data_IF_721053178995
#
_entry.id   IF_721053178995
#
_cell.length_a   1.000
_cell.length_b   1.000
_cell.length_c   1.000
_cell.angle_alpha   90.00
_cell.angle_beta   90.00
_cell.angle_gamma   90.00
#
_symmetry.space_group_name_H-M   'P 1'
#
loop_
_entity.id
_entity.type
_entity.pdbx_description
1 polymer ?
#
# COMPACT_ATOMS: atom_id res chain seq x y z
N UNK A 1 19.90 -21.51 55.09
CA UNK A 1 19.28 -19.78 54.05
C UNK A 1 19.70 -19.79 52.79
N UNK A 2 21.26 -20.41 52.25
CA UNK A 2 21.06 -20.19 51.22
C UNK A 2 20.39 -21.23 50.30
N UNK A 3 19.92 -22.29 50.55
CA UNK A 3 19.20 -23.34 49.80
C UNK A 3 17.80 -22.32 49.52
N UNK A 4 16.76 -21.76 50.42
CA UNK A 4 15.99 -21.32 50.13
C UNK A 4 15.47 -20.18 49.03
N UNK A 5 16.86 -19.73 49.11
CA UNK A 5 16.92 -18.44 47.79
C UNK A 5 17.15 -19.15 46.76
N UNK A 6 18.27 -19.79 46.13
CA UNK A 6 18.41 -20.92 45.17
C UNK A 6 16.71 -21.25 44.73
N UNK A 7 15.96 -21.61 45.20
CA UNK A 7 14.80 -22.45 44.96
C UNK A 7 13.83 -21.87 44.47
N UNK A 8 13.47 -20.49 45.31
CA UNK A 8 12.64 -19.52 44.87
C UNK A 8 13.13 -18.66 43.62
N UNK A 9 14.50 -18.42 43.46
CA UNK A 9 15.11 -17.97 41.93
C UNK A 9 14.39 -19.42 40.90
N UNK A 10 14.86 -20.22 41.03
CA UNK A 10 14.48 -21.06 39.80
C UNK A 10 13.07 -21.36 39.35
N UNK A 11 12.41 -21.34 40.36
CA UNK A 11 10.68 -20.65 40.68
C UNK A 11 10.50 -19.94 39.27
N UNK A 12 10.94 -18.11 40.17
CA UNK A 12 10.38 -17.18 39.71
C UNK A 12 11.23 -17.00 38.26
N UNK A 13 12.38 -17.31 37.94
CA UNK A 13 12.91 -17.60 36.53
C UNK A 13 12.26 -18.22 35.71
N UNK A 14 11.39 -19.70 36.02
CA UNK A 14 10.61 -20.49 35.65
C UNK A 14 9.28 -19.94 35.03
N UNK A 15 8.98 -19.02 36.72
CA UNK A 15 7.32 -18.44 36.06
C UNK A 15 7.83 -17.42 34.86
N UNK A 16 8.61 -16.35 35.04
CA UNK A 16 8.79 -15.40 33.42
C UNK A 16 8.97 -16.02 32.67
N UNK A 17 9.61 -17.19 32.13
CA UNK A 17 10.06 -17.75 31.27
C UNK A 17 8.78 -18.58 30.58
N UNK A 18 8.41 -19.23 31.32
CA UNK A 18 7.02 -19.75 31.09
C UNK A 18 5.89 -19.00 30.36
N UNK A 19 5.69 -17.71 30.87
CA UNK A 19 4.96 -16.30 30.29
C UNK A 19 5.75 -15.85 29.00
N UNK A 20 6.88 -15.76 29.12
CA UNK A 20 7.70 -14.49 27.64
C UNK A 20 7.77 -15.78 26.79
N UNK A 21 8.26 -16.71 27.01
CA UNK A 21 8.81 -17.59 25.67
C UNK A 21 7.66 -17.84 24.74
N UNK A 22 6.43 -18.13 25.09
CA UNK A 22 5.47 -18.84 24.17
C UNK A 22 5.25 -17.47 23.45
N UNK A 23 5.32 -15.69 23.99
CA UNK A 23 5.22 -14.62 23.17
C UNK A 23 5.83 -14.88 21.90
N UNK A 24 7.42 -14.67 22.49
CA UNK A 24 8.59 -14.82 21.65
C UNK A 24 8.28 -15.31 20.34
N UNK A 25 7.83 -16.60 20.96
CA UNK A 25 7.83 -17.56 19.86
C UNK A 25 6.62 -17.56 19.12
N UNK A 26 5.34 -17.01 19.16
CA UNK A 26 4.53 -16.83 18.70
C UNK A 26 4.69 -15.58 17.79
N UNK A 27 5.77 -14.34 17.94
CA UNK A 27 6.12 -13.16 16.96
C UNK A 27 6.90 -13.57 16.46
N UNK A 28 8.21 -14.49 16.43
CA UNK A 28 8.81 -14.77 15.80
C UNK A 28 8.40 -15.74 14.73
N UNK A 29 7.40 -16.93 15.14
CA UNK A 29 6.66 -17.49 13.88
C UNK A 29 5.90 -16.44 13.19
N UNK A 30 5.43 -15.69 13.32
CA UNK A 30 4.77 -14.53 12.62
C UNK A 30 5.46 -13.56 11.69
N UNK A 31 6.80 -13.27 12.02
CA UNK A 31 7.71 -12.50 11.46
C UNK A 31 7.92 -13.84 10.15
N UNK A 32 8.26 -15.02 10.33
CA UNK A 32 8.29 -15.74 9.86
C UNK A 32 7.46 -16.23 8.26
N UNK A 33 6.12 -16.48 9.34
CA UNK A 33 4.90 -16.46 7.63
C UNK A 33 4.94 -15.25 7.08
N UNK A 34 5.11 -13.94 7.68
CA UNK A 34 4.76 -12.52 7.16
C UNK A 34 5.84 -12.55 5.98
N UNK A 35 6.77 -12.80 6.25
CA UNK A 35 8.34 -12.79 5.04
C UNK A 35 7.85 -13.41 4.10
N UNK A 36 7.67 -14.61 4.35
CA UNK A 36 7.34 -15.49 3.32
C UNK A 36 5.99 -15.26 2.37
N UNK A 37 5.19 -14.68 2.68
CA UNK A 37 3.71 -13.76 1.78
C UNK A 37 4.57 -12.44 1.38
N UNK A 38 4.69 -11.69 2.23
CA UNK A 38 5.25 -10.09 1.78
C UNK A 38 6.07 -9.97 0.56
N UNK A 39 7.10 -10.71 0.17
CA UNK A 39 8.05 -10.72 -0.67
C UNK A 39 7.50 -11.74 -2.01
N UNK A 40 6.58 -12.87 -1.38
CA UNK A 40 5.45 -13.02 -2.86
C UNK A 40 4.65 -11.88 -3.32
N UNK A 41 4.41 -11.06 -2.47
CA UNK A 41 2.91 -9.89 -2.61
C UNK A 41 3.66 -8.67 -3.08
N UNK A 42 5.32 -8.41 -2.69
CA UNK A 42 5.94 -7.40 -3.11
C UNK A 42 6.28 -7.75 -4.36
N UNK A 43 6.76 -8.93 -5.35
CA UNK A 43 6.97 -9.30 -6.44
C UNK A 43 5.57 -9.35 -7.14
N UNK A 44 4.52 -10.06 -7.11
CA UNK A 44 3.41 -9.55 -7.67
C UNK A 44 2.91 -8.05 -8.18
N UNK A 45 3.37 -7.62 -7.08
CA UNK A 45 2.76 -6.22 -7.16
C UNK A 45 4.23 -5.07 -8.38
N UNK A 46 5.15 -5.59 -7.78
CA UNK A 46 6.03 -5.40 -9.03
C UNK A 46 5.60 -5.29 -10.31
N UNK A 47 5.83 -7.02 -10.55
CA UNK A 47 5.42 -7.03 -11.91
C UNK A 47 3.45 -6.62 -12.88
N UNK A 48 2.80 -6.18 -11.80
CA UNK A 48 1.04 -5.72 -12.02
C UNK A 48 1.82 -4.26 -12.65
N UNK A 49 2.88 -4.22 -11.67
CA UNK A 49 3.05 -1.93 -12.15
C UNK A 49 3.46 -2.23 -13.32
N UNK A 50 4.41 -3.26 -13.29
CA UNK A 50 5.59 -3.06 -14.67
C UNK A 50 4.48 -3.52 -15.98
N UNK A 51 3.53 -4.49 -16.04
CA UNK A 51 2.57 -4.39 -16.47
C UNK A 51 1.70 -3.13 -17.08
N UNK A 52 1.25 -3.06 -16.30
CA UNK A 52 0.36 -1.59 -16.42
C UNK A 52 1.22 -0.05 -16.61
N UNK A 53 2.48 -0.44 -16.69
CA UNK A 53 3.37 0.59 -17.52
C UNK A 53 3.36 0.09 -19.13
N UNK A 54 3.67 -0.57 -19.53
CA UNK A 54 3.79 -1.23 -21.11
C UNK A 54 2.50 -0.99 -21.14
N UNK A 55 1.52 -1.27 -20.57
CA UNK A 55 0.40 -1.45 -21.72
C UNK A 55 0.09 -0.01 -21.31
N UNK A 56 0.55 1.04 -20.04
CA UNK A 56 0.14 2.53 -20.41
C UNK A 56 0.52 3.42 -21.82
N UNK A 57 2.12 2.55 -21.69
CA UNK A 57 2.88 2.97 -22.88
C UNK A 57 2.51 2.93 -24.24
N UNK A 58 1.26 1.89 -24.54
CA UNK A 58 1.53 0.62 -25.96
C UNK A 58 -0.14 1.58 -26.35
N UNK A 59 -1.02 1.72 -24.57
CA UNK A 59 -1.61 2.79 -25.04
C UNK A 59 -1.91 4.43 -24.73
N UNK A 60 -0.83 4.73 -25.04
CA UNK A 60 -0.53 6.36 -24.81
C UNK A 60 0.00 6.19 -26.13
N UNK A 61 0.76 5.52 -26.66
CA UNK A 61 1.01 5.85 -28.11
C UNK A 61 0.29 5.70 -29.11
N UNK A 62 -0.69 4.60 -28.90
CA UNK A 62 -1.81 4.48 -29.69
C UNK A 62 -2.89 5.53 -29.38
N UNK A 63 -3.07 5.91 -28.28
CA UNK A 63 -4.09 7.50 -28.15
C UNK A 63 -3.56 8.57 -28.82
N UNK A 64 -2.19 8.91 -28.41
CA UNK A 64 -1.68 10.09 -29.49
C UNK A 64 -1.79 10.22 -30.58
N UNK A 65 -1.96 9.13 -31.02
CA UNK A 65 -1.73 8.77 -32.73
C UNK A 65 -3.55 9.13 -33.54
N UNK A 66 -4.10 8.80 -32.15
CA UNK A 66 -5.70 8.28 -32.36
C UNK A 66 -5.91 10.32 -32.34
N UNK A 67 -5.78 10.87 -31.30
CA UNK A 67 -5.92 11.94 -30.50
C UNK A 67 -5.48 12.83 -32.09
N UNK A 68 -4.64 12.67 -32.38
CA UNK A 68 -3.54 13.86 -33.36
C UNK A 68 -4.32 13.64 -34.82
N UNK A 69 -4.94 12.56 -35.24
CA UNK A 69 -5.95 11.95 -36.06
C UNK A 69 -6.85 13.24 -35.97
N UNK A 70 -7.70 12.98 -35.00
CA UNK A 70 -8.78 13.46 -34.41
C UNK A 70 -9.26 15.33 -34.55
N UNK A 71 -7.87 15.59 -33.89
CA UNK A 71 -7.70 16.95 -34.05
C UNK A 71 -7.33 17.56 -35.37
N UNK A 72 -6.37 17.01 -36.21
CA UNK A 72 -6.21 16.93 -37.40
C UNK A 72 -7.52 17.02 -38.46
N UNK A 73 -8.73 16.01 -38.31
CA UNK A 73 -9.86 15.94 -38.24
C UNK A 73 -10.61 17.45 -38.28
N UNK A 74 -10.61 17.63 -36.78
CA UNK A 74 -11.40 18.63 -36.12
C UNK A 74 -10.74 19.71 -37.14
N UNK A 75 -9.35 20.60 -37.32
CA UNK A 75 -9.32 21.26 -38.21
C UNK A 75 -9.44 21.43 -39.33
N UNK A 76 -10.04 20.21 -39.67
CA UNK A 76 -10.29 20.18 -41.72
C UNK A 76 -11.64 20.38 -41.33
N UNK A 77 -12.44 20.35 -40.51
CA UNK A 77 -13.94 20.57 -40.37
C UNK A 77 -13.79 21.64 -40.29
N UNK A 78 -13.62 22.53 -39.12
CA UNK A 78 -13.56 24.19 -39.05
C UNK A 78 -13.39 24.82 -39.89
N UNK A 79 -12.02 24.22 -40.97
CA UNK A 79 -11.59 25.05 -41.88
C UNK A 79 -12.53 24.96 -42.88
N UNK A 80 -13.28 24.04 -43.09
CA UNK A 80 -14.40 23.92 -43.92
C UNK A 80 -15.96 24.60 -43.95
N UNK A 81 -16.00 24.50 -42.59
CA UNK A 81 -16.68 25.05 -42.16
C UNK A 81 -16.37 26.39 -42.69
N UNK A 82 -15.53 27.02 -42.46
CA UNK A 82 -14.95 28.39 -42.77
C UNK A 82 -15.34 29.00 -43.97
N UNK A 83 -14.65 27.90 -44.69
CA UNK A 83 -14.47 28.16 -45.88
C UNK A 83 -16.24 28.37 -46.96
N UNK A 84 -17.31 26.88 -46.26
CA UNK A 84 -18.68 27.14 -46.47
C UNK A 84 -19.20 27.82 -46.22
N UNK A 85 -19.06 29.02 -44.90
CA UNK A 85 -19.60 30.12 -44.38
C UNK A 85 -19.29 31.39 -45.33
N UNK A 86 -17.81 31.39 -45.50
CA UNK A 86 -17.57 32.34 -46.98
C UNK A 86 -18.03 32.77 -47.78
N UNK A 87 -18.46 31.03 -48.37
CA UNK A 87 -19.07 30.62 -49.78
C UNK A 87 -20.70 31.17 -49.27
N UNK A 88 -21.69 30.60 -48.74
CA UNK A 88 -22.97 31.28 -47.84
C UNK A 88 -22.96 32.55 -48.03
N UNK A 89 -21.89 33.42 -47.66
CA UNK A 89 -22.32 34.79 -47.34
C UNK A 89 -22.29 35.76 -48.75
N UNK A 90 -21.68 35.19 -49.70
CA UNK A 90 -21.54 35.77 -50.88
C UNK A 90 -22.61 35.43 -52.08
N UNK A 91 -23.43 34.26 -51.43
CA UNK A 91 -24.69 33.70 -52.54
C UNK A 91 -26.49 34.30 -51.61
N UNK A 92 -25.87 34.32 -50.28
CA UNK A 92 -27.55 35.38 -50.08
C UNK A 92 -27.82 34.13 -48.95
N UNK A 93 -28.09 32.73 -49.63
CA UNK A 93 -28.72 31.71 -48.83
C UNK A 93 -28.03 30.99 -47.98
N UNK A 94 -28.15 31.13 -46.67
CA UNK A 94 -27.37 30.42 -45.66
C UNK A 94 -28.12 29.07 -45.52
N UNK A 95 -27.89 28.23 -45.76
CA UNK A 95 -28.69 26.64 -45.82
C UNK A 95 -28.01 26.54 -44.23
N UNK A 96 -29.06 26.59 -43.54
CA UNK A 96 -28.91 26.24 -41.88
C UNK A 96 -28.83 24.78 -41.63
N UNK A 97 -29.14 24.03 -42.49
CA UNK A 97 -28.98 22.47 -42.56
C UNK A 97 -27.34 21.78 -41.89
N UNK A 98 -26.52 22.46 -43.35
CA UNK A 98 -24.99 22.68 -43.24
C UNK A 98 -24.22 22.88 -42.35
N UNK A 99 -24.73 24.03 -41.50
CA UNK A 99 -23.83 24.40 -40.65
C UNK A 99 -24.89 23.49 -38.93
N UNK A 100 -25.76 23.46 -39.41
CA UNK A 100 -25.93 22.23 -37.77
C UNK A 100 -25.79 20.71 -37.94
N UNK A 101 -25.49 20.16 -39.09
CA UNK A 101 -24.74 18.89 -39.41
C UNK A 101 -23.31 19.03 -39.07
N UNK A 102 -22.59 20.09 -39.09
CA UNK A 102 -20.93 20.18 -38.96
C UNK A 102 -20.57 20.62 -37.71
N UNK A 103 -21.98 21.64 -36.94
CA UNK A 103 -21.18 22.22 -35.46
C UNK A 103 -21.66 20.62 -34.67
N UNK A 104 -22.57 19.56 -35.56
CA UNK A 104 -22.66 18.34 -34.69
C UNK A 104 -21.50 17.36 -34.62
N UNK A 105 -21.12 17.66 -36.09
CA UNK A 105 -19.64 16.53 -36.42
C UNK A 105 -18.54 17.32 -35.29
N UNK A 106 -18.40 18.18 -35.10
CA UNK A 106 -16.90 18.91 -34.20
C UNK A 106 -17.50 18.64 -32.72
N UNK A 107 -18.74 19.03 -32.25
CA UNK A 107 -19.11 18.32 -31.00
C UNK A 107 -19.10 16.84 -30.63
N UNK A 108 -19.27 16.18 -31.16
CA UNK A 108 -19.25 14.68 -31.54
C UNK A 108 -17.24 14.40 -31.55
N UNK A 109 -16.71 14.56 -31.92
CA UNK A 109 -15.51 14.88 -31.63
C UNK A 109 -14.47 15.00 -30.88
N UNK A 110 -15.62 16.06 -30.33
CA UNK A 110 -14.74 16.62 -29.04
C UNK A 110 -15.02 15.76 -27.76
N UNK A 111 -16.43 15.24 -27.16
CA UNK A 111 -16.85 13.95 -26.76
C UNK A 111 -15.74 12.70 -26.89
N UNK A 112 -15.66 12.86 -27.93
CA UNK A 112 -14.47 11.51 -28.05
C UNK A 112 -12.86 11.58 -27.63
N UNK A 113 -12.62 12.94 -27.78
CA UNK A 113 -11.50 13.14 -27.59
C UNK A 113 -11.23 13.47 -25.88
N UNK A 114 -12.44 13.70 -25.05
CA UNK A 114 -12.55 14.10 -23.69
C UNK A 114 -12.69 12.83 -23.39
N UNK A 115 -13.73 11.57 -23.89
CA UNK A 115 -13.44 10.41 -23.34
C UNK A 115 -12.47 9.32 -23.70
N UNK A 116 -10.89 9.67 -24.72
CA UNK A 116 -9.92 9.58 -24.92
C UNK A 116 -8.95 9.65 -23.47
N UNK A 117 -9.22 11.52 -23.07
CA UNK A 117 -8.84 11.69 -21.91
C UNK A 117 -8.94 10.65 -20.76
N UNK A 118 -10.42 10.72 -20.25
CA UNK A 118 -10.62 9.73 -19.53
C UNK A 118 -9.84 8.16 -19.06
N UNK A 119 -9.23 7.65 -20.08
CA UNK A 119 -8.99 6.62 -19.62
C UNK A 119 -7.13 6.79 -20.02
N UNK A 120 -6.57 7.67 -19.91
CA UNK A 120 -5.20 7.97 -19.38
C UNK A 120 -5.34 8.34 -17.84
N UNK A 121 -6.54 9.45 -17.07
CA UNK A 121 -6.93 9.44 -15.74
C UNK A 121 -7.11 7.84 -15.10
N UNK A 122 -8.03 7.28 -15.53
CA UNK A 122 -7.83 5.57 -15.33
C UNK A 122 -6.93 4.82 -14.58
N UNK A 123 -6.04 5.09 -15.84
CA UNK A 123 -4.82 4.55 -15.80
C UNK A 123 -4.02 5.20 -15.02
N UNK A 124 -3.48 6.21 -14.81
CA UNK A 124 -2.92 6.69 -13.67
C UNK A 124 -3.25 6.41 -12.48
N UNK A 125 -4.71 6.05 -12.27
CA UNK A 125 -5.31 5.79 -10.69
C UNK A 125 -5.19 4.38 -10.84
N UNK A 126 -4.88 3.20 -11.49
CA UNK A 126 -4.60 2.22 -11.27
C UNK A 126 -3.10 2.26 -10.91
N UNK A 127 -2.35 2.74 -11.86
CA UNK A 127 -0.55 2.83 -11.45
C UNK A 127 -0.80 3.20 -9.71
N UNK A 128 -1.23 4.36 -9.43
CA UNK A 128 -1.12 4.35 -7.88
C UNK A 128 -1.56 3.99 -7.28
N UNK A 129 -2.61 3.06 -7.53
CA UNK A 129 -3.20 2.30 -6.19
C UNK A 129 -2.08 0.35 -6.59
N UNK A 130 -1.73 0.49 -7.69
CA UNK A 130 -0.62 -0.14 -7.59
C UNK A 130 0.61 -0.24 -6.45
N UNK A 131 0.72 1.03 -6.67
CA UNK A 131 2.07 1.69 -6.10
C UNK A 131 1.59 1.75 -4.58
N UNK A 132 0.71 2.34 -4.24
CA UNK A 132 0.14 2.04 -2.64
C UNK A 132 0.19 0.72 -2.38
N UNK A 133 -0.02 -0.37 -2.74
CA UNK A 133 -0.27 -1.84 -2.47
C UNK A 133 1.84 -1.95 -2.15
N UNK A 134 2.37 -1.68 -2.92
CA UNK A 134 3.98 -1.92 -2.73
C UNK A 134 4.54 -1.15 -1.25
N UNK A 135 3.98 -0.01 -1.43
CA UNK A 135 3.91 0.91 -0.21
C UNK A 135 3.80 -0.08 0.88
N UNK A 136 2.57 -0.80 1.29
CA UNK A 136 2.03 -1.10 2.18
C UNK A 136 2.81 -2.62 2.61
N UNK A 137 3.34 -3.17 1.59
CA UNK A 137 4.06 -4.41 1.56
C UNK A 137 5.46 -4.29 2.04
N UNK A 138 6.31 -2.67 1.84
CA UNK A 138 7.64 -2.52 2.63
C UNK A 138 7.41 -1.77 3.83
N UNK A 139 6.46 -1.31 4.44
CA UNK A 139 5.86 -0.99 5.82
C UNK A 139 5.30 -2.30 6.39
N UNK A 140 5.15 -3.65 5.85
CA UNK A 140 5.36 -4.77 6.63
C UNK A 140 6.82 -5.21 7.10
N UNK A 141 7.78 -4.82 6.21
CA UNK A 141 9.54 -5.03 6.25
C UNK A 141 9.93 -4.21 7.51
N UNK A 142 9.64 -3.07 7.43
CA UNK A 142 10.18 -1.84 8.42
C UNK A 142 9.29 -2.86 10.04
N UNK A 143 7.80 -3.23 9.60
CA UNK A 143 7.24 -4.16 11.02
C UNK A 143 7.79 -5.07 11.48
N UNK A 144 7.99 -6.01 10.54
CA UNK A 144 8.75 -6.94 10.98
C UNK A 144 10.14 -7.01 11.69
N UNK A 145 10.76 -6.08 11.42
CA UNK A 145 12.11 -5.58 12.12
C UNK A 145 11.88 -5.02 13.09
N UNK A 146 11.25 -4.33 13.78
CA UNK A 146 10.68 -3.71 14.73
C UNK A 146 10.35 -4.94 16.24
N UNK A 147 9.26 -5.67 14.91
CA UNK A 147 8.92 -6.97 16.51
C UNK A 147 10.14 -7.81 16.84
N UNK A 148 11.09 -8.52 15.43
CA UNK A 148 12.56 -8.81 16.02
C UNK A 148 13.00 -7.72 16.81
N UNK A 149 13.18 -6.64 16.69
CA UNK A 149 14.05 -5.88 17.71
C UNK A 149 13.84 -5.85 19.11
N UNK A 150 12.41 -6.07 19.12
CA UNK A 150 12.02 -6.11 20.79
C UNK A 150 11.95 -7.27 21.42
N UNK A 151 11.81 -8.53 20.45
CA UNK A 151 11.78 -9.71 20.60
C UNK A 151 13.41 -10.18 21.27
N UNK A 152 14.31 -9.59 20.23
CA UNK A 152 16.12 -9.12 20.96
C UNK A 152 16.14 -8.90 21.94
N UNK A 153 15.92 -7.62 22.01
CA UNK A 153 15.89 -6.56 23.50
C UNK A 153 15.67 -7.16 24.78
N UNK A 154 14.18 -7.46 24.59
CA UNK A 154 13.42 -8.71 25.89
C UNK A 154 14.66 -9.94 25.96
N UNK A 155 14.64 -10.18 24.93
CA UNK A 155 15.62 -12.17 25.47
C UNK A 155 16.95 -11.51 26.10
N UNK A 156 17.83 -10.20 25.53
CA UNK A 156 18.91 -9.64 26.00
C UNK A 156 18.71 -8.78 27.57
N UNK A 157 17.40 -8.51 27.93
CA UNK A 157 17.10 -8.04 29.29
C UNK A 157 17.00 -9.49 29.69
N UNK A 158 16.60 -10.51 29.99
CA UNK A 158 16.62 -11.87 30.34
C UNK A 158 17.93 -12.34 30.92
N UNK A 159 18.74 -12.60 29.79
CA UNK A 159 20.15 -12.78 30.31
C UNK A 159 21.22 -11.53 31.10
N UNK A 160 20.28 -10.54 30.98
CA UNK A 160 21.16 -9.62 31.87
C UNK A 160 20.81 -9.63 33.77
N UNK A 161 19.13 -9.68 33.22
CA UNK A 161 19.02 -10.57 34.79
C UNK A 161 19.38 -11.32 35.76
N UNK A 162 19.59 -12.81 34.52
CA UNK A 162 20.23 -14.15 34.89
C UNK A 162 21.89 -13.70 35.06
N UNK A 163 22.76 -12.73 34.38
CA UNK A 163 23.99 -13.00 34.89
C UNK A 163 24.15 -11.26 36.09
N UNK A 164 23.10 -10.63 36.75
CA UNK A 164 23.37 -10.04 37.73
C UNK A 164 22.62 -10.75 38.92
N UNK A 165 21.64 -11.55 39.06
CA UNK A 165 21.55 -12.73 40.19
C UNK A 165 20.03 -12.11 40.67
N UNK A 166 19.55 -13.13 41.29
CA UNK A 166 18.42 -13.34 41.49
C UNK A 166 17.77 -11.90 42.39
N UNK A 167 18.53 -11.51 42.89
CA UNK A 167 17.52 -10.59 43.77
C UNK A 167 17.05 -9.29 42.58
N UNK A 168 17.05 -8.97 41.31
CA UNK A 168 17.00 -7.95 40.66
C UNK A 168 15.64 -8.53 39.67
N UNK A 169 15.69 -9.99 39.60
CA UNK A 169 14.51 -10.59 38.58
C UNK A 169 12.57 -9.97 39.08
N UNK A 170 12.39 -8.89 38.27
CA UNK A 170 11.16 -8.95 38.16
C UNK A 170 10.01 -10.05 38.61
N UNK A 171 8.62 -9.84 39.29
CA UNK A 171 7.61 -10.64 39.08
C UNK A 171 6.94 -10.84 37.34
N UNK A 172 6.44 -11.68 37.33
CA UNK A 172 6.08 -12.10 35.57
C UNK A 172 5.12 -11.07 35.05
N UNK A 173 4.17 -10.32 36.14
CA UNK A 173 3.50 -9.05 35.79
C UNK A 173 4.13 -7.88 35.42
N UNK A 174 5.21 -7.62 36.08
CA UNK A 174 6.08 -6.28 35.88
C UNK A 174 6.72 -6.63 34.48
N UNK A 175 7.30 -7.73 34.32
CA UNK A 175 8.12 -7.92 33.16
C UNK A 175 6.96 -7.97 32.05
N UNK A 176 6.05 -8.43 31.81
CA UNK A 176 4.74 -8.40 30.97
C UNK A 176 4.32 -7.16 30.46
N UNK A 177 4.60 -6.07 31.48
CA UNK A 177 4.42 -4.93 31.79
C UNK A 177 5.11 -3.83 30.86
N UNK A 178 6.14 -3.89 31.15
CA UNK A 178 7.62 -3.67 30.64
C UNK A 178 7.39 -3.76 28.99
N UNK A 179 7.35 -5.18 28.76
CA UNK A 179 7.59 -5.53 27.61
C UNK A 179 6.05 -5.54 26.80
N UNK A 180 4.70 -5.32 27.26
CA UNK A 180 4.10 -4.55 26.25
C UNK A 180 4.27 -2.71 26.27
N UNK A 181 4.47 -2.00 27.12
CA UNK A 181 5.21 -0.47 27.01
C UNK A 181 6.31 -0.30 26.20
N UNK A 182 7.05 -1.18 25.57
CA UNK A 182 8.18 -1.57 24.50
C UNK A 182 7.73 -1.63 23.40
N UNK A 183 5.97 -1.91 22.82
CA UNK A 183 6.02 -2.22 21.85
C UNK A 183 5.21 -1.11 21.34
N UNK A 184 5.57 -1.55 19.73
CA UNK A 184 5.59 -0.21 18.61
C UNK A 184 4.10 -0.27 17.78
N UNK A 185 3.87 -1.77 17.30
CA UNK A 185 3.12 -2.35 16.72
C UNK A 185 1.92 -2.86 16.91
N UNK A 186 0.46 -2.62 16.37
CA UNK A 186 -0.34 -3.93 16.77
C UNK A 186 -0.25 -4.92 16.73
N UNK A 187 0.57 -5.43 15.82
CA UNK A 187 0.39 -7.24 16.00
C UNK A 187 1.10 -7.62 17.48
N UNK A 188 1.79 -6.87 17.71
CA UNK A 188 2.74 -7.43 19.11
C UNK A 188 1.54 -6.87 20.31
N UNK A 189 0.81 -6.66 20.14
CA UNK A 189 0.02 -6.00 21.07
C UNK A 189 -0.96 -7.11 20.92
N UNK A 190 -1.39 -7.55 20.18
CA UNK A 190 -2.76 -8.26 19.83
C UNK A 190 -1.65 -10.00 20.03
N UNK A 191 -0.58 -10.29 19.76
CA UNK A 191 -0.52 -11.40 20.47
C UNK A 191 -0.11 -11.21 21.86
N UNK A 192 0.68 -10.51 22.46
CA UNK A 192 0.22 -10.25 23.89
C UNK A 192 -0.37 -10.35 24.52
N UNK A 193 -1.57 -9.62 23.75
CA UNK A 193 -3.15 -10.34 24.67
C UNK A 193 -4.11 -11.63 24.73
N UNK A 194 -3.10 -12.63 23.27
CA UNK A 194 -3.62 -13.77 23.36
C UNK A 194 -4.27 -14.26 22.23
N UNK A 195 -4.77 -12.91 21.06
CA UNK A 195 -5.09 -13.08 20.14
C UNK A 195 -4.57 -13.68 19.05
N UNK A 196 -5.17 -14.82 18.38
CA UNK A 196 -4.38 -15.32 17.01
C UNK A 196 -4.33 -14.30 16.13
N UNK A 197 -3.50 -13.62 15.36
CA UNK A 197 -3.73 -12.57 14.30
C UNK A 197 -4.47 -13.10 13.36
N UNK A 198 -5.71 -12.99 13.21
CA UNK A 198 -7.10 -13.37 12.54
C UNK A 198 -6.72 -12.39 11.27
N UNK A 199 -5.55 -12.75 10.23
CA UNK A 199 -5.84 -11.80 8.86
C UNK A 199 -4.93 -10.48 9.24
N UNK A 200 -4.29 -9.70 7.90
CA UNK A 200 -3.52 -8.54 8.06
C UNK A 200 -5.17 -7.76 8.81
N UNK A 201 -5.15 -7.18 9.83
CA UNK A 201 -5.87 -5.68 10.30
C UNK A 201 -6.05 -5.05 8.95
N UNK A 202 -6.81 -4.81 8.23
CA UNK A 202 -7.13 -3.74 7.32
C UNK A 202 -7.18 -2.47 7.69
N UNK A 203 -5.54 -2.04 7.29
CA UNK A 203 -5.33 -0.56 7.87
C UNK A 203 -6.29 -0.01 8.34
N UNK A 204 -6.01 0.21 9.51
CA UNK A 204 -6.64 1.28 10.06
C UNK A 204 -5.35 2.83 9.62
N UNK A 205 -6.53 3.87 9.33
CA UNK A 205 -6.20 4.47 7.90
C UNK A 205 -4.90 5.48 8.91
N UNK A 206 -4.04 5.57 8.09
CA UNK A 206 -2.74 6.21 8.04
C UNK A 206 -2.90 7.14 7.39
N UNK A 207 -3.85 7.95 8.62
CA UNK A 207 -4.16 9.58 8.21
C UNK A 207 -2.65 10.28 7.39
N UNK A 208 -2.43 10.77 6.56
CA UNK A 208 -1.22 11.19 5.92
C UNK A 208 -1.80 12.36 5.90
N UNK A 209 -1.17 13.44 6.15
CA UNK A 209 -1.08 15.21 6.09
C UNK A 209 -0.69 15.86 5.15
#
# INVERSE_FOLDING_TARGET
>A
MSTHVSVVRDERLAEVARGVIPIWRQQIDQCLLASGSTVVDLLVSFFAVADELIQAIGRSEHLNKDLSSQLDGILKEIEGLRVKASEASKDGTVSHQVLHESVGSVFNSLVELTSASQVLCDLNGNVRQNLDQILVALQHEDRMSQILTHVCEDMRRLEDHLAEGAAALPDLNSWLATLKASYSTPEEHAVHGGETPGAPARAAGVDFF
#
